data_IF_528533590683
#
_entry.id   IF_528533590683
#
_cell.length_a   1.000
_cell.length_b   1.000
_cell.length_c   1.000
_cell.angle_alpha   90.00
_cell.angle_beta   90.00
_cell.angle_gamma   90.00
#
_symmetry.space_group_name_H-M   'P 1'
#
loop_
_entity.id
_entity.type
_entity.pdbx_description
1 polymer ?
#
# COMPACT_ATOMS: atom_id res chain seq x y z
N UNK A 1 -57.38 61.07 29.34
CA UNK A 1 -58.57 60.77 30.20
C UNK A 1 -58.62 59.90 29.30
N UNK A 2 -58.55 58.26 30.15
CA UNK A 2 -59.56 57.00 29.76
C UNK A 2 -59.26 56.15 28.96
N UNK A 3 -58.63 55.75 29.24
CA UNK A 3 -58.51 54.18 28.80
C UNK A 3 -58.51 52.99 27.11
N UNK A 4 -58.39 51.80 26.76
CA UNK A 4 -57.45 50.71 27.56
C UNK A 4 -56.86 49.72 26.86
N UNK A 5 -56.09 48.95 27.76
CA UNK A 5 -55.12 48.01 26.99
C UNK A 5 -55.73 46.70 26.61
N UNK A 6 -55.76 46.40 25.29
CA UNK A 6 -55.99 44.58 24.91
C UNK A 6 -54.61 43.89 24.75
N UNK A 7 -55.18 42.99 25.82
CA UNK A 7 -54.33 41.64 25.67
C UNK A 7 -54.74 40.81 24.84
N UNK A 8 -53.89 39.88 23.87
CA UNK A 8 -54.10 38.73 23.07
C UNK A 8 -53.94 37.30 23.37
N UNK A 9 -54.73 36.83 24.27
CA UNK A 9 -54.97 35.61 23.70
C UNK A 9 -53.54 34.16 23.87
N UNK A 10 -53.39 33.67 25.06
CA UNK A 10 -52.82 32.59 24.92
C UNK A 10 -53.26 31.40 23.60
N UNK A 11 -52.09 31.19 23.02
CA UNK A 11 -52.46 30.68 21.76
C UNK A 11 -51.92 29.03 22.34
N UNK A 12 -52.78 27.95 22.43
CA UNK A 12 -52.32 26.36 22.28
C UNK A 12 -51.22 25.75 21.73
N UNK A 13 -50.35 25.81 22.20
CA UNK A 13 -49.49 24.57 21.25
C UNK A 13 -50.16 23.11 21.18
N UNK A 14 -50.21 22.91 20.00
CA UNK A 14 -50.39 21.72 19.51
C UNK A 14 -49.53 21.03 19.05
N UNK A 15 -49.81 19.78 18.94
CA UNK A 15 -48.26 18.82 18.74
C UNK A 15 -47.85 19.01 16.95
N UNK A 16 -46.89 19.14 17.12
CA UNK A 16 -46.04 20.12 15.63
C UNK A 16 -46.47 18.84 14.85
N UNK A 17 -46.79 18.77 13.30
CA UNK A 17 -46.59 17.82 12.41
C UNK A 17 -45.54 17.32 12.13
N UNK A 18 -45.29 15.70 12.47
CA UNK A 18 -44.03 14.74 11.93
C UNK A 18 -43.50 15.34 10.82
N UNK A 19 -43.02 16.08 10.23
CA UNK A 19 -41.78 15.88 8.94
C UNK A 19 -41.99 14.72 8.23
N UNK A 20 -41.89 14.29 7.36
CA UNK A 20 -41.45 13.31 6.46
C UNK A 20 -40.07 13.24 6.27
N UNK A 21 -39.49 12.00 6.72
CA UNK A 21 -37.94 12.01 6.75
C UNK A 21 -37.53 12.47 5.33
N UNK A 22 -38.20 12.78 4.03
CA UNK A 22 -37.02 13.31 2.60
C UNK A 22 -37.49 14.86 2.79
N UNK A 23 -37.42 15.46 3.97
CA UNK A 23 -37.43 17.25 3.96
C UNK A 23 -36.15 17.30 4.84
N UNK A 24 -35.40 16.60 5.20
CA UNK A 24 -34.12 16.77 5.93
C UNK A 24 -32.80 16.82 5.20
N UNK A 25 -32.85 18.35 5.14
CA UNK A 25 -31.40 19.00 4.74
C UNK A 25 -30.30 18.39 5.22
N UNK A 26 -29.63 17.76 4.82
CA UNK A 26 -27.98 17.65 5.54
C UNK A 26 -26.97 18.23 5.11
N UNK A 27 -26.77 19.05 6.09
CA UNK A 27 -25.35 19.94 5.68
C UNK A 27 -23.73 19.32 6.03
N UNK A 28 -23.07 19.40 5.09
CA UNK A 28 -21.46 18.37 5.23
C UNK A 28 -20.70 19.64 5.91
N UNK A 29 -20.57 19.68 6.92
CA UNK A 29 -19.62 20.11 7.45
C UNK A 29 -18.21 19.95 7.53
N UNK A 30 -16.98 20.29 7.32
CA UNK A 30 -15.89 19.86 7.26
C UNK A 30 -15.23 19.73 8.46
N UNK A 31 -14.70 18.37 9.75
CA UNK A 31 -14.51 18.50 10.71
C UNK A 31 -13.26 18.80 11.01
N UNK A 32 -12.85 19.38 11.99
CA UNK A 32 -11.17 20.46 11.73
C UNK A 32 -10.45 19.03 12.88
N UNK A 33 -11.00 18.42 13.53
CA UNK A 33 -9.93 17.17 14.17
C UNK A 33 -11.01 16.17 14.89
N UNK A 34 -10.67 15.11 14.89
CA UNK A 34 -10.99 14.01 15.15
C UNK A 34 -10.56 13.70 16.32
N UNK A 35 -10.76 13.41 17.84
CA UNK A 35 -10.18 12.79 18.94
C UNK A 35 -9.60 11.53 18.64
N UNK A 36 -8.48 10.90 18.09
CA UNK A 36 -7.44 9.46 18.00
C UNK A 36 -8.65 8.55 18.37
N UNK A 37 -9.16 8.07 19.31
CA UNK A 37 -9.65 7.10 19.96
C UNK A 37 -10.78 7.23 18.49
N UNK A 38 -11.34 7.88 18.05
CA UNK A 38 -12.89 7.72 17.38
C UNK A 38 -12.36 7.56 15.60
N UNK A 39 -11.00 8.05 15.73
CA UNK A 39 -10.40 7.56 14.18
C UNK A 39 -10.17 6.13 14.64
N UNK A 40 -9.71 5.85 15.24
CA UNK A 40 -9.71 4.28 15.15
C UNK A 40 -10.85 3.36 15.18
N UNK A 41 -11.70 3.93 15.90
CA UNK A 41 -13.07 3.30 16.00
C UNK A 41 -14.16 3.54 14.74
N UNK A 42 -14.01 4.25 13.79
CA UNK A 42 -13.86 4.30 12.64
C UNK A 42 -13.54 3.62 11.63
N UNK A 43 -12.06 3.67 12.11
CA UNK A 43 -11.28 2.52 11.23
C UNK A 43 -11.34 0.93 11.50
N UNK A 44 -11.72 0.41 12.92
CA UNK A 44 -12.12 -0.25 12.92
C UNK A 44 -13.38 -0.99 12.67
N UNK A 45 -14.14 -0.20 12.68
CA UNK A 45 -15.65 -0.26 12.13
C UNK A 45 -15.64 -0.83 10.55
N UNK A 46 -14.48 0.06 9.74
CA UNK A 46 -14.63 -0.27 8.33
C UNK A 46 -13.89 -1.59 7.61
N UNK A 47 -12.58 -1.89 9.00
CA UNK A 47 -11.94 -3.07 8.58
C UNK A 47 -13.16 -4.30 9.14
N UNK A 48 -13.88 -4.19 10.28
CA UNK A 48 -15.02 -5.28 10.53
C UNK A 48 -15.76 -5.30 9.40
N UNK A 49 -16.64 -4.54 8.89
CA UNK A 49 -17.20 -4.63 7.81
C UNK A 49 -16.64 -4.78 6.06
N UNK A 50 -15.22 -4.54 5.93
CA UNK A 50 -14.63 -5.49 4.77
C UNK A 50 -14.70 -6.40 5.37
N UNK A 51 -13.83 -6.95 6.35
CA UNK A 51 -13.88 -8.45 6.83
C UNK A 51 -15.09 -9.17 6.59
N UNK A 52 -15.79 -8.77 7.34
CA UNK A 52 -17.52 -9.15 6.84
C UNK A 52 -17.89 -9.25 5.94
N UNK A 53 -18.07 -8.36 4.94
CA UNK A 53 -18.03 -8.08 3.32
C UNK A 53 -16.94 -9.67 2.60
N UNK A 54 -15.82 -9.56 3.05
CA UNK A 54 -14.84 -11.23 2.13
C UNK A 54 -15.20 -12.00 3.05
N UNK A 55 -15.51 -12.31 4.39
CA UNK A 55 -15.62 -13.56 4.66
C UNK A 55 -17.53 -14.22 3.82
N UNK A 56 -17.88 -12.85 3.89
CA UNK A 56 -19.45 -13.21 3.09
C UNK A 56 -19.00 -14.16 1.74
N UNK A 57 -17.96 -13.51 1.25
CA UNK A 57 -17.69 -13.78 -0.29
C UNK A 57 -17.15 -15.18 -0.03
N UNK A 58 -16.04 -15.45 0.76
CA UNK A 58 -15.18 -16.31 0.93
C UNK A 58 -16.25 -18.35 1.44
N UNK A 59 -17.16 -17.53 1.88
CA UNK A 59 -18.81 -18.57 2.25
C UNK A 59 -19.56 -18.68 0.83
N UNK A 60 -19.81 -18.09 0.00
CA UNK A 60 -20.55 -18.11 -1.04
C UNK A 60 -19.44 -18.81 -2.26
N UNK A 61 -17.91 -18.48 -2.02
CA UNK A 61 -17.29 -19.33 -2.87
C UNK A 61 -16.91 -20.96 -2.42
N UNK A 62 -17.66 -21.65 -1.52
CA UNK A 62 -17.32 -23.08 -0.86
C UNK A 62 -16.90 -22.83 0.26
N UNK A 63 -16.16 -21.71 1.10
CA UNK A 63 -15.30 -22.07 2.17
C UNK A 63 -15.86 -22.22 3.39
N UNK A 64 -16.39 -23.77 3.75
CA UNK A 64 -16.65 -23.50 5.51
C UNK A 64 -16.83 -22.17 6.36
N UNK A 65 -17.66 -21.82 6.78
CA UNK A 65 -17.54 -20.99 7.52
C UNK A 65 -16.63 -20.65 8.90
N UNK A 66 -16.63 -21.62 9.41
CA UNK A 66 -16.38 -22.42 10.63
C UNK A 66 -14.91 -22.58 10.24
N UNK A 67 -14.03 -23.09 9.58
CA UNK A 67 -12.93 -23.40 9.04
C UNK A 67 -12.15 -21.93 8.73
N UNK A 68 -12.68 -21.11 8.15
CA UNK A 68 -11.79 -19.66 8.32
C UNK A 68 -11.15 -19.30 9.25
N UNK A 69 -11.77 -19.08 10.41
CA UNK A 69 -10.96 -19.05 11.68
C UNK A 69 -9.74 -19.70 12.14
N UNK A 70 -9.69 -21.18 11.89
CA UNK A 70 -9.06 -21.76 12.24
C UNK A 70 -7.59 -21.75 10.58
N UNK A 71 -8.26 -21.33 9.66
CA UNK A 71 -7.59 -21.10 7.91
C UNK A 71 -6.31 -19.95 8.79
N UNK A 72 -7.23 -18.66 9.28
CA UNK A 72 -6.71 -17.41 9.03
C UNK A 72 -5.84 -17.61 10.26
N UNK A 73 -5.95 -17.65 11.29
CA UNK A 73 -5.40 -17.39 12.73
C UNK A 73 -4.77 -18.92 13.10
N UNK A 74 -5.31 -20.09 13.27
CA UNK A 74 -4.27 -21.18 13.65
C UNK A 74 -3.33 -21.61 12.83
N UNK A 75 -3.74 -22.01 11.53
CA UNK A 75 -2.95 -22.66 10.51
C UNK A 75 -2.09 -21.27 9.94
N UNK A 76 -2.00 -20.32 9.78
CA UNK A 76 -1.21 -19.17 9.01
C UNK A 76 -0.52 -18.54 10.32
N UNK A 77 -0.73 -18.55 11.64
CA UNK A 77 0.01 -18.24 12.78
C UNK A 77 0.94 -19.11 13.60
N UNK A 78 0.12 -20.07 13.62
CA UNK A 78 0.53 -20.95 14.59
C UNK A 78 1.04 -22.43 14.08
N UNK A 79 1.15 -22.59 13.14
CA UNK A 79 1.95 -23.42 12.40
C UNK A 79 3.46 -22.49 11.61
N UNK A 80 4.27 -23.41 12.00
CA UNK A 80 5.64 -22.73 12.34
C UNK A 80 6.12 -22.71 10.51
N UNK A 81 5.56 -23.32 9.93
CA UNK A 81 6.05 -23.18 8.12
C UNK A 81 5.15 -22.11 8.09
N UNK A 82 3.87 -22.11 7.72
CA UNK A 82 3.11 -21.00 7.58
C UNK A 82 3.58 -18.99 8.72
N UNK A 83 4.35 -19.14 9.45
CA UNK A 83 4.37 -18.43 10.04
C UNK A 83 6.09 -17.81 9.77
N UNK A 84 6.91 -19.19 9.38
CA UNK A 84 7.93 -18.80 8.61
C UNK A 84 7.94 -17.76 7.02
N UNK A 85 6.65 -18.50 6.53
CA UNK A 85 6.55 -18.33 5.06
C UNK A 85 5.98 -16.79 5.16
N UNK A 86 5.02 -16.23 6.08
CA UNK A 86 4.73 -15.14 6.57
C UNK A 86 5.24 -13.75 6.54
N UNK A 87 6.74 -14.16 7.50
CA UNK A 87 7.42 -13.64 7.76
C UNK A 87 8.10 -13.34 6.71
N UNK A 88 9.06 -14.25 5.64
CA UNK A 88 9.26 -14.29 4.92
C UNK A 88 8.84 -13.04 3.30
N UNK A 89 6.82 -13.57 3.29
CA UNK A 89 6.49 -12.85 2.87
C UNK A 89 6.13 -11.34 2.95
N UNK A 90 6.31 -11.39 4.83
CA UNK A 90 6.01 -9.55 5.08
C UNK A 90 7.39 -8.75 4.92
N UNK A 91 8.43 -9.49 4.60
CA UNK A 91 9.38 -8.43 3.56
C UNK A 91 9.71 -7.87 2.70
N UNK A 92 9.04 -8.13 1.53
CA UNK A 92 8.38 -7.50 0.53
C UNK A 92 7.40 -6.62 0.74
N UNK A 93 6.80 -7.45 0.96
CA UNK A 93 5.19 -6.42 1.50
C UNK A 93 5.41 -5.09 2.33
N UNK A 94 6.04 -5.09 3.56
CA UNK A 94 6.64 -4.08 3.96
C UNK A 94 7.23 -2.73 3.46
N UNK A 95 8.53 -3.48 2.32
CA UNK A 95 9.06 -2.30 1.55
C UNK A 95 8.17 -1.52 0.54
N UNK A 96 7.32 -2.12 -0.33
CA UNK A 96 6.30 -1.45 -1.30
C UNK A 96 5.04 -0.96 0.00
N UNK A 97 4.66 -1.12 1.13
CA UNK A 97 3.68 -0.29 2.04
C UNK A 97 4.71 1.42 1.97
N UNK A 98 6.02 0.88 2.28
CA UNK A 98 6.91 1.95 2.81
C UNK A 98 6.74 2.77 1.26
N UNK A 99 7.24 2.30 0.43
CA UNK A 99 7.16 3.05 -1.02
C UNK A 99 5.83 3.32 -0.90
N UNK A 100 4.79 3.46 -1.17
CA UNK A 100 3.49 3.69 -0.63
C UNK A 100 3.70 4.95 0.05
N UNK A 101 3.79 4.73 1.22
CA UNK A 101 3.81 5.61 2.15
C UNK A 101 4.82 7.32 1.63
N UNK A 102 5.98 7.00 1.78
CA UNK A 102 6.53 8.21 0.63
C UNK A 102 5.75 8.95 -0.69
N UNK A 103 5.68 8.06 -1.50
CA UNK A 103 4.66 8.89 -2.39
C UNK A 103 3.63 9.36 -2.17
N UNK A 104 2.70 8.99 -1.39
CA UNK A 104 1.55 9.65 -1.40
C UNK A 104 1.90 11.07 0.15
N UNK A 105 2.77 10.92 1.07
CA UNK A 105 3.46 12.13 1.29
C UNK A 105 3.95 13.01 0.38
N UNK A 106 4.69 12.75 -0.87
CA UNK A 106 5.10 13.83 -2.05
C UNK A 106 3.79 14.20 -2.80
N UNK A 107 2.50 13.63 -2.19
CA UNK A 107 1.15 14.11 -3.19
C UNK A 107 1.73 13.47 -4.66
N UNK A 108 2.02 12.41 -4.59
CA UNK A 108 2.13 11.54 -5.57
C UNK A 108 1.58 10.34 -5.54
N UNK A 109 0.50 9.62 -6.46
CA UNK A 109 -0.22 9.06 -6.82
C UNK A 109 0.49 7.60 -7.56
N UNK A 110 1.50 6.76 -6.42
CA UNK A 110 2.30 5.97 -7.48
C UNK A 110 1.61 4.86 -7.40
N UNK A 111 0.46 4.14 -8.52
CA UNK A 111 0.54 3.34 -9.57
C UNK A 111 1.32 1.90 -9.98
N UNK A 112 2.77 2.70 -9.84
CA UNK A 112 3.67 1.82 -10.63
C UNK A 112 4.96 1.22 -9.46
N UNK A 113 4.57 0.87 -8.67
CA UNK A 113 5.28 -0.13 -8.00
C UNK A 113 5.53 -0.96 -8.31
N UNK A 114 4.73 -1.77 -9.06
CA UNK A 114 4.80 -3.30 -9.52
C UNK A 114 6.23 -2.68 -11.01
N UNK A 115 5.82 -1.62 -11.46
CA UNK A 115 6.89 -1.61 -12.41
C UNK A 115 8.18 -1.15 -11.73
N UNK A 116 8.28 -0.79 -11.04
CA UNK A 116 9.12 -0.22 -10.33
C UNK A 116 10.14 -1.60 -9.69
N UNK A 117 9.18 -2.34 -9.46
CA UNK A 117 9.45 -3.79 -8.44
C UNK A 117 10.30 -4.38 -9.35
N UNK A 118 9.37 -4.80 -10.78
CA UNK A 118 9.75 -5.12 -12.03
C UNK A 118 11.88 -5.25 -12.05
N UNK A 119 11.99 -3.65 -12.33
CA UNK A 119 12.79 -3.36 -12.90
C UNK A 119 13.95 -3.12 -11.95
N UNK A 120 13.82 -3.36 -10.85
CA UNK A 120 14.67 -3.87 -9.68
C UNK A 120 15.28 -5.12 -9.62
N UNK A 121 14.39 -5.79 -10.03
CA UNK A 121 14.34 -7.17 -9.61
C UNK A 121 15.11 -7.65 -11.11
N UNK A 122 15.20 -6.89 -12.31
CA UNK A 122 15.88 -7.10 -13.65
C UNK A 122 17.17 -6.22 -13.32
N UNK A 123 17.10 -5.53 -12.89
CA UNK A 123 18.85 -4.81 -12.59
C UNK A 123 19.30 -5.83 -11.56
N UNK A 124 19.09 -6.40 -10.61
CA UNK A 124 19.43 -7.42 -9.57
C UNK A 124 20.02 -8.73 -10.58
N UNK A 125 18.82 -8.98 -11.27
CA UNK A 125 19.29 -10.20 -12.62
C UNK A 125 20.18 -10.00 -13.30
N UNK A 126 20.15 -8.91 -14.01
CA UNK A 126 21.30 -8.42 -14.68
C UNK A 126 22.57 -8.58 -14.23
N UNK A 127 22.83 -8.06 -13.08
CA UNK A 127 24.04 -8.44 -11.94
C UNK A 127 24.89 -9.56 -12.07
N UNK A 128 23.45 -11.07 -11.60
CA UNK A 128 24.20 -12.17 -11.83
C UNK A 128 24.35 -12.99 -12.70
N UNK A 129 23.36 -12.72 -13.95
CA UNK A 129 23.55 -13.14 -15.22
C UNK A 129 24.88 -12.80 -15.78
N UNK A 130 25.23 -11.62 -15.84
CA UNK A 130 25.91 -11.12 -16.41
C UNK A 130 27.14 -11.04 -15.63
N UNK A 131 27.64 -11.91 -14.50
CA UNK A 131 28.41 -11.97 -13.93
C UNK A 131 29.70 -10.69 -13.30
N UNK A 132 29.08 -9.47 -13.05
CA UNK A 132 29.09 -8.15 -13.10
C UNK A 132 29.58 -8.65 -11.22
N UNK A 133 31.22 -7.67 -11.47
CA UNK A 133 31.90 -7.90 -10.24
C UNK A 133 32.69 -8.77 -9.48
N UNK A 134 33.33 -8.78 -8.51
CA UNK A 134 33.70 -10.31 -8.02
C UNK A 134 32.45 -10.68 -7.04
N UNK A 135 32.93 -12.32 -6.74
CA UNK A 135 31.69 -12.75 -6.16
C UNK A 135 31.35 -12.40 -4.62
N UNK A 136 31.95 -12.12 -3.71
CA UNK A 136 32.12 -11.16 -2.92
C UNK A 136 31.36 -10.12 -2.80
N UNK A 137 31.25 -9.33 -3.78
CA UNK A 137 30.34 -7.98 -3.80
C UNK A 137 29.37 -8.16 -4.59
N UNK A 138 28.63 -9.45 -5.22
CA UNK A 138 27.73 -9.61 -5.98
C UNK A 138 26.94 -9.34 -5.78
N UNK A 139 26.07 -9.53 -4.32
CA UNK A 139 25.00 -9.40 -4.08
C UNK A 139 24.51 -8.04 -3.05
N UNK A 140 25.89 -7.31 -2.56
CA UNK A 140 25.80 -6.05 -2.61
C UNK A 140 25.40 -4.78 -4.22
N UNK A 141 25.69 -5.75 -5.04
CA UNK A 141 25.85 -4.94 -6.07
C UNK A 141 24.47 -5.52 -6.74
N UNK A 142 23.81 -6.43 -6.96
CA UNK A 142 22.39 -6.46 -6.78
C UNK A 142 21.51 -5.72 -6.48
N UNK A 143 21.91 -5.42 -5.19
CA UNK A 143 20.91 -4.50 -4.44
C UNK A 143 21.18 -3.23 -4.92
N UNK A 144 22.29 -2.51 -5.29
CA UNK A 144 22.09 -1.49 -5.88
C UNK A 144 21.79 -1.19 -7.01
N UNK A 145 21.80 -2.37 -8.24
CA UNK A 145 21.11 -2.19 -9.21
C UNK A 145 19.61 -2.03 -9.12
N UNK A 146 19.06 -3.18 -8.24
CA UNK A 146 17.86 -3.19 -7.97
C UNK A 146 17.08 -1.64 -7.07
N UNK A 147 17.96 -0.92 -6.69
CA UNK A 147 17.64 0.37 -6.04
C UNK A 147 17.43 1.42 -6.77
N UNK A 148 18.68 1.07 -8.07
CA UNK A 148 18.43 2.09 -9.16
C UNK A 148 17.46 1.93 -10.19
N UNK A 149 17.02 0.43 -10.20
CA UNK A 149 16.41 0.16 -11.55
C UNK A 149 14.88 0.47 -11.04
N UNK A 150 14.66 0.72 -9.95
CA UNK A 150 13.59 0.93 -9.17
C UNK A 150 12.96 2.69 -9.37
N UNK A 151 14.15 2.78 -9.04
CA UNK A 151 14.34 5.17 -9.33
C UNK A 151 14.12 5.38 -10.11
N UNK A 152 14.99 4.78 -11.27
CA UNK A 152 14.65 5.22 -12.82
C UNK A 152 13.62 5.17 -13.40
N UNK A 153 13.01 3.93 -12.80
CA UNK A 153 11.94 3.36 -13.23
C UNK A 153 10.63 4.81 -12.57
N UNK A 154 11.01 4.75 -11.90
CA UNK A 154 10.24 6.20 -10.64
C UNK A 154 9.88 7.28 -11.80
N UNK A 155 11.22 7.22 -12.23
CA UNK A 155 11.66 8.80 -12.84
C UNK A 155 10.61 9.27 -14.11
N UNK A 156 10.55 8.16 -15.24
CA UNK A 156 9.48 8.21 -15.94
C UNK A 156 8.17 9.03 -15.88
N UNK A 157 7.31 8.18 -14.94
CA UNK A 157 5.81 8.96 -14.25
C UNK A 157 5.81 9.91 -14.09
N UNK A 158 7.09 10.45 -13.43
CA UNK A 158 7.30 11.69 -12.29
C UNK A 158 7.81 12.89 -13.21
N UNK A 159 8.50 12.33 -14.30
CA UNK A 159 9.06 13.50 -15.12
C UNK A 159 7.76 14.04 -16.23
N UNK A 160 7.12 13.13 -16.93
CA UNK A 160 5.71 12.64 -17.81
C UNK A 160 4.60 13.97 -16.56
N UNK A 161 4.53 13.73 -15.37
CA UNK A 161 4.14 14.35 -14.23
C UNK A 161 4.35 16.13 -14.21
N UNK A 162 5.53 15.95 -13.88
CA UNK A 162 6.45 17.55 -13.56
C UNK A 162 6.31 18.08 -14.65
N UNK A 163 6.62 17.56 -16.43
CA UNK A 163 7.14 18.40 -17.07
C UNK A 163 5.72 18.65 -18.17
N UNK A 164 4.98 17.84 -18.74
CA UNK A 164 3.84 17.78 -19.25
C UNK A 164 2.75 17.80 -18.72
N UNK A 165 2.49 17.88 -16.98
CA UNK A 165 1.12 17.49 -16.56
C UNK A 165 0.48 16.61 -16.48
N UNK A 166 1.05 15.31 -17.12
CA UNK A 166 0.12 13.87 -17.18
C UNK A 166 -0.25 13.46 -15.98
N UNK A 167 -1.93 13.03 -15.80
CA UNK A 167 -2.19 12.63 -14.83
C UNK A 167 -1.16 11.22 -14.58
N UNK A 168 -0.83 11.39 -13.29
CA UNK A 168 0.20 10.79 -12.31
C UNK A 168 0.04 9.22 -12.15
N UNK A 169 -1.84 9.02 -11.97
CA UNK A 169 -1.97 7.73 -11.85
C UNK A 169 -2.63 6.91 -13.25
N UNK A 170 -2.60 7.38 -14.48
CA UNK A 170 -2.56 6.62 -15.70
C UNK A 170 -1.28 6.55 -15.91
N UNK A 171 0.01 7.87 -16.14
CA UNK A 171 0.96 7.45 -16.34
C UNK A 171 1.78 6.16 -16.08
N UNK A 172 1.42 6.35 -14.48
CA UNK A 172 2.07 4.77 -13.65
C UNK A 172 1.75 4.05 -13.75
N UNK A 173 0.38 3.88 -13.97
CA UNK A 173 -0.68 2.54 -14.15
C UNK A 173 0.04 1.78 -15.73
N UNK A 174 -0.15 2.44 -16.40
CA UNK A 174 0.52 2.36 -17.84
C UNK A 174 1.75 1.73 -18.09
N UNK A 175 2.97 2.17 -17.72
CA UNK A 175 3.71 2.20 -17.27
C UNK A 175 4.21 0.63 -16.58
N UNK A 176 3.56 -0.06 -15.94
CA UNK A 176 3.42 -1.10 -14.88
C UNK A 176 3.49 -2.04 -16.69
N UNK A 177 2.00 -2.04 -17.26
CA UNK A 177 1.86 -3.08 -18.31
C UNK A 177 3.41 -3.07 -19.22
N UNK A 178 4.04 -1.69 -19.43
CA UNK A 178 5.31 -2.28 -20.40
C UNK A 178 6.45 -3.30 -19.56
N UNK A 179 6.82 -2.49 -18.49
CA UNK A 179 7.39 -3.48 -17.58
C UNK A 179 7.43 -4.96 -17.62
N UNK A 180 5.85 -5.06 -17.43
CA UNK A 180 5.17 -6.97 -17.01
C UNK A 180 5.83 -6.98 -18.70
N UNK A 181 5.53 -6.87 -20.03
CA UNK A 181 5.48 -7.13 -20.92
C UNK A 181 7.44 -7.38 -21.33
N UNK A 182 8.59 -6.14 -21.03
CA UNK A 182 9.63 -6.34 -20.88
C UNK A 182 10.06 -7.77 -20.11
N UNK A 183 9.67 -7.98 -19.14
CA UNK A 183 9.76 -9.01 -18.06
C UNK A 183 9.99 -10.50 -18.80
N UNK A 184 8.24 -10.43 -19.36
CA UNK A 184 8.23 -11.10 -20.06
C UNK A 184 9.25 -11.76 -21.22
N UNK A 185 9.48 -10.64 -22.55
CA UNK A 185 10.01 -10.68 -23.11
C UNK A 185 11.92 -11.44 -22.86
N UNK A 186 12.10 -10.65 -21.71
CA UNK A 186 13.70 -11.06 -21.35
C UNK A 186 13.40 -12.74 -21.14
N UNK A 187 12.25 -13.48 -19.94
CA UNK A 187 12.27 -14.38 -19.26
C UNK A 187 11.80 -15.19 -20.24
N UNK A 188 10.97 -14.64 -21.76
CA UNK A 188 10.84 -16.08 -22.92
C UNK A 188 12.07 -16.32 -23.53
N UNK A 189 12.58 -15.03 -23.90
CA UNK A 189 13.74 -14.62 -24.61
C UNK A 189 15.28 -15.01 -23.85
N UNK A 190 16.14 -13.95 -24.04
CA UNK A 190 17.35 -13.80 -24.09
C UNK A 190 18.07 -14.53 -22.47
N UNK A 191 16.90 -14.55 -21.35
CA UNK A 191 17.09 -15.03 -19.79
C UNK A 191 16.66 -16.38 -19.81
N UNK A 192 15.63 -16.89 -20.26
CA UNK A 192 15.68 -17.67 -20.38
C UNK A 192 16.64 -19.04 -19.71
N UNK A 193 16.34 -19.73 -18.89
CA UNK A 193 17.07 -21.04 -18.34
C UNK A 193 17.44 -21.79 -19.70
N UNK A 194 18.51 -22.30 -20.42
CA UNK A 194 18.68 -23.40 -21.11
C UNK A 194 18.33 -24.83 -20.76
N UNK A 195 18.64 -24.83 -19.51
CA UNK A 195 18.06 -26.54 -18.97
C UNK A 195 16.56 -26.81 -18.77
N UNK A 196 15.81 -25.32 -18.62
CA UNK A 196 14.37 -25.72 -18.47
C UNK A 196 13.57 -25.09 -19.36
N UNK A 197 12.33 -25.80 -19.47
CA UNK A 197 11.14 -25.48 -20.83
C UNK A 197 10.46 -24.41 -19.84
N UNK A 198 10.18 -23.89 -18.29
CA UNK A 198 9.75 -22.64 -17.98
C UNK A 198 10.39 -21.57 -18.65
N UNK A 199 9.86 -20.28 -18.61
CA UNK A 199 9.71 -19.05 -18.54
C UNK A 199 10.22 -18.39 -17.28
N UNK A 200 11.74 -19.00 -16.90
CA UNK A 200 12.08 -18.06 -15.53
C UNK A 200 14.07 -17.97 -16.03
N UNK A 201 14.44 -17.17 -14.99
CA UNK A 201 15.56 -17.31 -15.42
C UNK A 201 16.62 -18.34 -14.47
N UNK A 202 18.01 -18.35 -14.99
CA UNK A 202 18.90 -19.64 -14.39
C UNK A 202 18.59 -19.37 -12.38
N UNK A 203 19.13 -20.52 -12.06
CA UNK A 203 19.14 -20.02 -10.44
C UNK A 203 20.56 -19.40 -9.76
N UNK A 204 20.47 -18.34 -9.49
CA UNK A 204 21.39 -17.24 -8.70
C UNK A 204 22.36 -18.40 -8.14
N UNK A 205 23.72 -18.06 -7.91
CA UNK A 205 24.37 -19.05 -6.88
C UNK A 205 24.07 -18.94 -5.63
N UNK A 206 24.34 -19.74 -4.89
CA UNK A 206 24.04 -19.26 -3.19
C UNK A 206 24.26 -18.48 -2.38
N UNK A 207 26.11 -18.16 -2.35
CA UNK A 207 26.57 -16.21 -2.33
C UNK A 207 25.57 -15.06 -3.34
N UNK A 208 24.77 -15.28 -4.11
CA UNK A 208 23.87 -14.37 -5.02
C UNK A 208 22.98 -13.85 -4.22
N UNK A 209 22.51 -15.16 -3.06
CA UNK A 209 21.05 -14.89 -2.75
C UNK A 209 21.57 -14.64 -1.21
N UNK A 210 19.99 -13.70 -0.87
CA UNK A 210 19.64 -13.27 0.76
C UNK A 210 20.15 -14.54 1.37
N UNK A 211 20.82 -15.04 2.62
CA UNK A 211 21.23 -15.92 3.55
C UNK A 211 20.15 -16.14 4.35
N UNK A 212 19.88 -17.00 5.11
CA UNK A 212 18.94 -17.58 6.01
C UNK A 212 20.17 -17.11 7.16
N UNK A 213 19.30 -16.38 8.06
CA UNK A 213 20.24 -16.11 9.18
C UNK A 213 19.55 -16.96 10.29
N UNK A 214 18.24 -17.40 10.26
CA UNK A 214 18.23 -18.59 11.40
C UNK A 214 17.16 -19.52 10.30
N UNK A 215 16.27 -20.55 10.41
CA UNK A 215 15.98 -22.13 9.80
C UNK A 215 14.07 -20.91 9.39
N UNK A 216 14.65 -20.81 8.44
CA UNK A 216 13.02 -19.78 7.86
C UNK A 216 13.05 -18.21 8.11
N UNK A 217 13.83 -17.76 8.62
CA UNK A 217 14.19 -16.66 9.00
C UNK A 217 15.49 -15.81 8.13
N UNK A 218 14.66 -15.24 6.89
CA UNK A 218 16.20 -14.80 5.42
C UNK A 218 16.34 -13.25 5.98
N UNK A 219 17.71 -12.97 6.08
CA UNK A 219 18.13 -11.30 5.89
C UNK A 219 17.14 -10.30 5.18
N UNK A 220 15.89 -11.15 4.05
CA UNK A 220 14.89 -10.15 3.66
C UNK A 220 14.26 -9.38 5.25
N UNK A 221 13.90 -10.18 5.90
CA UNK A 221 13.18 -9.66 7.21
C UNK A 221 13.65 -8.29 8.18
N UNK A 222 14.83 -8.65 8.50
CA UNK A 222 15.62 -7.16 8.81
C UNK A 222 15.80 -6.14 8.33
N UNK A 223 16.28 -6.88 6.84
CA UNK A 223 16.96 -5.57 5.98
C UNK A 223 15.24 -4.47 5.83
N UNK A 224 14.12 -5.38 5.83
CA UNK A 224 12.57 -4.74 5.26
C UNK A 224 12.66 -3.89 7.15
N UNK A 225 12.73 -4.27 7.85
CA UNK A 225 12.34 -3.61 9.24
C UNK A 225 13.21 -2.47 9.26
N UNK A 226 15.56 -3.16 9.34
CA UNK A 226 16.00 -1.76 8.69
C UNK A 226 15.37 -0.28 8.38
N UNK A 227 15.02 -0.83 6.71
CA UNK A 227 14.64 0.30 5.93
C UNK A 227 13.15 0.92 6.18
N UNK A 228 11.96 -0.02 7.06
CA UNK A 228 11.00 0.63 8.18
C UNK A 228 11.34 2.27 9.11
N UNK A 229 12.58 1.36 9.91
CA UNK A 229 13.12 2.40 10.87
C UNK A 229 14.15 3.48 10.17
N UNK A 230 14.71 3.40 8.87
CA UNK A 230 14.93 4.37 8.36
C UNK A 230 14.01 5.32 7.33
N UNK A 231 13.22 4.44 6.84
CA UNK A 231 11.93 5.82 6.40
C UNK A 231 11.02 6.57 7.08
N UNK A 232 11.21 6.26 8.67
CA UNK A 232 10.75 6.22 10.04
C UNK A 232 11.52 7.78 10.57
N UNK A 233 12.66 7.66 10.95
CA UNK A 233 13.41 8.67 10.85
C UNK A 233 13.92 9.64 10.14
N UNK A 234 13.68 9.09 8.84
CA UNK A 234 13.50 9.88 7.29
C UNK A 234 12.50 11.30 7.57
N UNK A 235 11.40 10.54 7.69
CA UNK A 235 10.00 11.46 7.91
C UNK A 235 9.92 11.79 8.87
N UNK A 236 10.33 11.62 10.26
CA UNK A 236 9.67 12.15 11.57
C UNK A 236 10.69 13.47 12.06
N UNK A 237 12.56 12.86 11.60
CA UNK A 237 13.69 13.47 12.31
C UNK A 237 14.68 14.31 11.01
N UNK A 238 14.51 14.13 10.20
CA UNK A 238 15.49 14.59 8.85
C UNK A 238 14.73 15.99 8.39
N UNK A 239 15.56 16.42 8.29
CA UNK A 239 15.17 17.81 7.13
C UNK A 239 14.76 17.74 6.52
N UNK A 240 14.51 16.76 5.31
CA UNK A 240 14.10 16.66 4.29
C UNK A 240 12.61 15.93 4.42
N UNK A 241 12.46 15.47 5.50
CA UNK A 241 10.63 15.08 6.22
C UNK A 241 10.00 16.23 6.58
N UNK A 242 11.13 17.58 7.31
CA UNK A 242 10.11 18.50 7.65
C UNK A 242 10.05 19.17 6.43
N UNK A 243 10.47 19.29 5.53
CA UNK A 243 10.31 19.80 3.91
C UNK A 243 9.07 18.85 3.37
N UNK A 244 9.18 17.51 3.63
CA UNK A 244 7.56 16.87 3.21
C UNK A 244 6.86 16.96 3.51
N UNK A 245 6.73 17.07 5.07
CA UNK A 245 5.44 17.84 5.50
C UNK A 245 4.90 19.04 5.46
N UNK A 246 6.06 19.89 4.80
CA UNK A 246 5.45 21.41 4.17
C UNK A 246 5.09 21.10 3.09
N UNK A 247 5.31 20.31 2.37
CA UNK A 247 4.55 19.96 0.46
C UNK A 247 3.02 19.31 0.67
N UNK A 248 3.55 18.27 2.34
CA UNK A 248 1.99 17.67 1.97
C UNK A 248 1.09 18.42 2.67
N UNK A 249 1.07 18.92 3.27
CA UNK A 249 -0.16 19.74 4.10
C UNK A 249 0.01 21.05 2.77
N UNK A 250 0.63 21.87 2.30
CA UNK A 250 0.23 22.76 1.02
C UNK A 250 0.97 23.23 0.51
N UNK A 251 1.37 22.90 -1.00
CA UNK A 251 2.33 22.80 -1.49
C UNK A 251 2.71 24.13 -2.11
N UNK A 252 1.41 24.72 -2.23
CA UNK A 252 1.71 26.76 -2.26
C UNK A 252 1.97 27.42 -1.34
N UNK A 253 1.80 27.06 0.13
CA UNK A 253 2.72 27.94 1.12
C UNK A 253 4.08 27.35 1.36
N UNK A 254 4.18 25.73 1.76
CA UNK A 254 5.55 25.50 1.61
C UNK A 254 6.62 26.21 0.25
N UNK A 255 6.27 26.33 -1.08
CA UNK A 255 6.69 27.56 -1.61
C UNK A 255 6.91 28.81 -1.41
N UNK A 256 5.73 29.52 -0.73
CA UNK A 256 6.33 30.38 -0.27
C UNK A 256 6.86 30.75 0.98
N UNK A 257 7.41 30.16 1.52
CA UNK A 257 8.30 29.56 3.03
C UNK A 257 9.42 29.69 2.14
N UNK A 258 9.62 29.35 1.03
CA UNK A 258 11.05 29.44 0.42
C UNK A 258 11.32 27.73 0.06
N UNK A 259 10.72 26.39 0.73
CA UNK A 259 10.93 25.11 0.55
C UNK A 259 10.88 24.94 -0.59
N UNK A 260 11.79 24.18 -1.38
CA UNK A 260 12.23 23.46 -2.70
C UNK A 260 11.29 22.18 -3.71
N UNK A 261 9.56 23.00 -3.41
CA UNK A 261 8.40 21.93 -3.50
C UNK A 261 8.66 20.36 -4.68
N UNK A 262 9.38 21.08 -6.08
CA UNK A 262 9.81 20.23 -7.21
C UNK A 262 11.09 19.73 -6.57
N UNK A 263 11.69 19.66 -6.17
CA UNK A 263 13.11 19.16 -5.16
C UNK A 263 12.42 18.08 -4.33
N UNK A 264 11.81 18.26 -3.48
CA UNK A 264 11.35 17.57 -2.46
C UNK A 264 10.18 16.55 -2.95
N UNK A 265 9.48 16.80 -4.11
CA UNK A 265 8.53 15.54 -4.93
C UNK A 265 9.15 14.63 -5.35
N UNK A 266 10.51 15.29 -6.29
CA UNK A 266 11.51 14.29 -7.06
C UNK A 266 12.32 13.67 -6.25
N UNK A 267 13.15 13.82 -5.18
CA UNK A 267 13.78 13.40 -4.05
C UNK A 267 13.03 12.20 -3.75
N UNK A 268 11.42 12.28 -3.18
CA UNK A 268 10.85 11.24 -2.65
C UNK A 268 10.15 9.83 -3.33
N UNK A 269 9.86 10.49 -4.43
CA UNK A 269 8.73 9.75 -5.54
C UNK A 269 10.16 8.74 -6.16
N UNK A 270 11.02 9.36 -6.03
CA UNK A 270 12.59 8.38 -6.52
C UNK A 270 13.06 7.60 -5.51
N UNK A 271 12.86 8.07 -4.44
CA UNK A 271 13.58 6.86 -3.29
C UNK A 271 12.44 5.78 -2.74
N UNK A 272 10.55 6.63 -3.06
CA UNK A 272 9.53 5.38 -3.64
C UNK A 272 10.03 4.08 -4.39
N UNK A 273 10.09 4.54 -5.21
CA UNK A 273 10.84 3.77 -6.61
C UNK A 273 12.00 2.87 -6.22
N UNK A 274 12.74 3.57 -5.51
CA UNK A 274 14.28 2.67 -4.96
C UNK A 274 13.89 1.53 -4.00
N UNK A 275 13.04 1.97 -3.28
CA UNK A 275 12.14 1.30 -1.89
C UNK A 275 10.98 0.08 -2.26
N UNK A 276 10.24 0.14 -3.94
CA UNK A 276 9.75 -0.65 -4.81
C UNK A 276 10.87 -1.73 -5.64
N UNK A 277 11.83 -1.22 -6.27
CA UNK A 277 13.01 -1.78 -6.65
C UNK A 277 13.47 -2.83 -5.73
N UNK A 278 14.00 -2.61 -4.33
CA UNK A 278 14.04 -3.34 -3.15
C UNK A 278 13.62 -4.17 -2.82
N UNK A 279 11.83 -4.00 -2.86
CA UNK A 279 10.99 -4.91 -2.86
C UNK A 279 11.18 -6.32 -3.92
N UNK A 280 11.72 -5.89 -4.90
CA UNK A 280 11.94 -6.95 -6.50
C UNK A 280 12.85 -7.67 -6.03
N UNK A 281 14.50 -7.13 -5.30
CA UNK A 281 15.21 -7.64 -4.97
C UNK A 281 15.10 -8.74 -4.05
N UNK A 282 14.38 -8.47 -2.73
CA UNK A 282 14.12 -9.08 -2.12
C UNK A 282 13.12 -10.78 -2.57
N UNK A 283 12.14 -10.15 -3.61
CA UNK A 283 11.55 -11.43 -3.95
C UNK A 283 12.34 -12.32 -4.99
N UNK A 284 13.38 -11.97 -5.68
CA UNK A 284 13.92 -12.39 -6.71
C UNK A 284 15.17 -13.41 -5.95
N UNK A 285 16.06 -12.75 -5.28
CA UNK A 285 17.41 -12.68 -4.39
C UNK A 285 17.30 -13.67 -3.22
N UNK A 286 15.77 -13.16 -2.45
CA UNK A 286 15.23 -14.33 -1.20
C UNK A 286 14.92 -15.42 -1.84
N UNK A 287 13.19 -15.01 -1.93
CA UNK A 287 12.12 -15.81 -2.30
C UNK A 287 12.29 -16.94 -3.43
N UNK A 288 12.28 -16.35 -4.61
CA UNK A 288 12.39 -17.31 -5.78
C UNK A 288 14.13 -17.60 -5.92
N UNK A 289 14.68 -16.66 -5.67
CA UNK A 289 16.40 -17.40 -5.95
C UNK A 289 16.40 -17.57 -7.60
N UNK A 290 15.65 -16.30 -8.33
CA UNK A 290 15.59 -16.32 -9.95
C UNK A 290 14.88 -15.49 -10.29
N UNK A 291 14.56 -14.83 -11.15
CA UNK A 291 13.82 -14.25 -12.07
C UNK A 291 12.61 -14.76 -12.27
N UNK A 292 11.44 -14.86 -12.02
CA UNK A 292 9.90 -15.00 -12.62
C UNK A 292 9.43 -14.70 -12.93
N UNK A 293 8.31 -15.00 -13.92
CA UNK A 293 7.45 -13.79 -15.00
C UNK A 293 6.54 -13.40 -14.19
N UNK A 294 6.23 -14.01 -12.98
CA UNK A 294 4.84 -13.49 -12.48
C UNK A 294 4.80 -12.44 -10.75
N UNK A 295 6.17 -12.43 -10.16
CA UNK A 295 6.95 -12.55 -8.66
C UNK A 295 6.52 -11.28 -8.23
N UNK A 296 5.88 -10.11 -9.22
CA UNK A 296 5.21 -8.98 -8.25
C UNK A 296 3.69 -8.62 -8.40
N UNK A 297 3.17 -9.78 -8.99
CA UNK A 297 1.28 -9.30 -8.96
C UNK A 297 0.84 -9.19 -7.87
N UNK A 298 0.44 -8.02 -7.90
CA UNK A 298 -0.54 -8.09 -6.31
C UNK A 298 0.19 -6.81 -5.09
N UNK A 299 1.26 -6.67 -5.66
CA UNK A 299 2.30 -6.11 -4.25
C UNK A 299 1.91 -4.65 -4.74
N UNK A 300 1.32 -4.22 -5.69
CA UNK A 300 1.47 -2.80 -5.97
C UNK A 300 0.16 -2.49 -5.13
N UNK A 301 -0.65 -3.21 -5.28
CA UNK A 301 -2.24 -2.76 -4.94
C UNK A 301 -1.98 -2.86 -3.10
N UNK A 302 -1.36 -4.28 -2.71
CA UNK A 302 -0.89 -4.35 -1.34
C UNK A 302 -0.25 -2.76 -0.80
N UNK A 303 0.25 -2.32 -1.29
CA UNK A 303 1.86 -1.02 -0.94
C UNK A 303 0.79 0.16 -0.83
N UNK A 304 -0.46 0.53 -2.07
CA UNK A 304 -1.26 1.43 -1.46
C UNK A 304 -2.50 1.04 -0.49
N UNK A 305 -3.05 0.20 -0.36
CA UNK A 305 -3.68 -0.24 1.28
C UNK A 305 -3.03 -0.01 1.94
N UNK A 306 -1.87 -0.04 2.18
CA UNK A 306 -0.65 -0.13 3.35
C UNK A 306 -0.80 1.30 3.53
N UNK A 307 -0.38 1.55 2.90
CA UNK A 307 -0.45 3.04 2.88
C UNK A 307 -1.49 3.88 2.96
N UNK A 308 -2.45 3.90 2.61
CA UNK A 308 -3.73 4.03 3.67
C UNK A 308 -4.01 3.92 4.67
N UNK A 309 -4.27 2.69 5.11
CA UNK A 309 -4.13 1.97 6.35
C UNK A 309 -3.37 2.52 7.49
N UNK A 310 -2.25 2.91 7.25
CA UNK A 310 -1.40 3.27 7.74
C UNK A 310 -1.15 4.91 8.11
N UNK A 311 -1.64 5.41 7.07
CA UNK A 311 -2.06 6.73 7.20
C UNK A 311 -0.50 7.39 6.90
N UNK A 312 -0.02 6.89 5.75
CA UNK A 312 1.39 7.43 5.57
C UNK A 312 2.50 7.04 6.61
N UNK A 313 2.17 6.33 8.04
CA UNK A 313 3.50 6.33 8.70
C UNK A 313 4.35 5.26 8.65
N UNK A 314 5.42 5.20 8.57
CA UNK A 314 6.09 4.09 8.19
C UNK A 314 6.40 3.13 8.86
N UNK A 315 6.19 3.28 10.66
CA UNK A 315 5.86 2.37 11.47
C UNK A 315 4.87 1.68 11.16
N UNK A 316 3.55 2.39 11.11
CA UNK A 316 2.07 1.54 11.16
C UNK A 316 2.30 0.84 9.24
N UNK A 317 2.90 1.52 8.95
CA UNK A 317 2.69 0.80 7.49
C UNK A 317 3.74 -0.88 7.90
N UNK A 318 4.31 -1.13 8.38
CA UNK A 318 5.15 -2.22 8.80
C UNK A 318 4.41 -3.13 9.54
N UNK A 319 3.42 -2.59 10.59
CA UNK A 319 2.44 -3.43 10.90
C UNK A 319 1.85 -4.37 10.22
N UNK A 320 0.67 -2.88 9.48
CA UNK A 320 -0.40 -3.54 8.27
C UNK A 320 0.04 -4.22 7.33
N UNK A 321 1.46 -4.18 7.15
CA UNK A 321 2.29 -5.38 5.75
C UNK A 321 2.33 -6.37 6.50
N UNK A 322 2.42 -6.32 7.80
CA UNK A 322 2.43 -8.01 8.59
C UNK A 322 1.31 -8.51 8.26
N UNK A 323 0.39 -7.89 8.59
CA UNK A 323 -1.60 -8.03 8.63
C UNK A 323 -1.58 -8.45 6.86
N UNK A 324 -1.07 -7.86 5.82
CA UNK A 324 -1.20 -8.28 4.84
C UNK A 324 -0.55 -9.27 4.60
N UNK A 325 0.39 -9.40 4.28
CA UNK A 325 0.95 -10.85 4.53
C UNK A 325 0.83 -11.85 5.00
N UNK A 326 0.32 -12.08 6.56
CA UNK A 326 -0.43 -12.83 6.76
C UNK A 326 -1.97 -13.22 6.09
N UNK A 327 -2.62 -12.66 5.36
CA UNK A 327 -3.52 -12.57 4.31
C UNK A 327 -3.01 -13.23 2.92
N UNK A 328 -1.91 -12.79 2.71
CA UNK A 328 -1.23 -13.38 1.11
C UNK A 328 -1.04 -15.07 1.28
N UNK A 329 -0.78 -14.96 2.66
CA UNK A 329 0.01 -16.70 3.11
C UNK A 329 -1.63 -17.58 3.40
N UNK A 330 -2.19 -16.82 4.02
CA UNK A 330 -3.64 -17.65 4.20
C UNK A 330 -4.54 -17.69 2.97
N UNK A 331 -4.23 -16.97 2.07
CA UNK A 331 -5.01 -17.41 0.80
C UNK A 331 -4.43 -18.20 0.01
N UNK A 332 -2.75 -18.69 0.13
CA UNK A 332 -2.44 -19.44 -0.55
C UNK A 332 -2.42 -20.83 0.00
N UNK A 333 -2.59 -20.60 1.45
CA UNK A 333 -3.57 -22.01 1.86
C UNK A 333 -4.98 -22.46 1.49
N UNK A 334 -5.83 -21.35 1.39
CA UNK A 334 -7.10 -21.41 0.61
C UNK A 334 -7.14 -22.10 -0.72
N UNK A 335 -5.84 -21.15 -1.17
CA UNK A 335 -6.09 -21.90 -2.60
C UNK A 335 -5.50 -23.32 -3.06
N UNK A 336 -4.80 -23.65 -2.38
CA UNK A 336 -4.67 -25.32 -1.76
C UNK A 336 -5.47 -25.99 -1.66
N UNK A 337 -6.29 -25.68 -0.86
CA UNK A 337 -6.83 -26.70 -0.05
C UNK A 337 -8.10 -26.76 -0.35
N UNK A 338 -8.63 -25.58 -0.84
CA UNK A 338 -10.28 -25.48 -1.10
C UNK A 338 -10.13 -24.87 -3.21
N UNK A 339 -8.89 -24.50 -3.56
CA UNK A 339 -9.42 -24.42 -4.95
C UNK A 339 -9.76 -23.32 -5.29
N UNK A 340 -9.29 -22.33 -4.41
CA UNK A 340 -10.11 -20.65 -4.73
C UNK A 340 -8.93 -19.98 -5.42
N UNK A 341 -9.40 -19.28 -6.45
CA UNK A 341 -8.08 -18.53 -7.33
C UNK A 341 -7.30 -17.43 -6.23
N UNK A 342 -6.42 -17.60 -6.63
CA UNK A 342 -5.57 -16.60 -5.51
C UNK A 342 -6.22 -14.65 -6.03
N UNK A 343 -6.87 -14.74 -6.90
CA UNK A 343 -7.81 -13.47 -7.10
C UNK A 343 -8.59 -12.88 -6.16
N UNK A 344 -9.21 -13.94 -5.56
CA UNK A 344 -10.27 -13.67 -4.32
C UNK A 344 -9.06 -13.10 -3.00
N UNK A 345 -8.05 -12.96 -3.32
CA UNK A 345 -7.24 -12.47 -2.11
C UNK A 345 -6.84 -11.15 -2.45
N UNK A 346 -7.06 -10.53 -3.95
CA UNK A 346 -6.58 -9.45 -3.99
C UNK A 346 -8.01 -8.65 -4.12
N UNK A 347 -8.90 -9.03 -4.51
CA UNK A 347 -10.94 -8.81 -4.05
C UNK A 347 -10.66 -8.55 -2.68
N UNK A 348 -10.30 -9.05 -1.79
CA UNK A 348 -10.65 -8.78 -0.13
C UNK A 348 -9.58 -7.78 0.13
N UNK A 349 -8.41 -7.64 -0.34
CA UNK A 349 -7.60 -6.53 -0.29
C UNK A 349 -8.11 -5.06 -0.68
N UNK A 350 -8.66 -5.46 -1.99
CA UNK A 350 -9.68 -4.26 -2.55
C UNK A 350 -10.69 -3.44 -1.73
N UNK A 351 -11.46 -4.49 -1.49
CA UNK A 351 -13.02 -4.26 -0.32
C UNK A 351 -12.49 -3.69 0.62
N UNK A 352 -11.39 -3.94 1.46
CA UNK A 352 -10.49 -3.45 2.65
C UNK A 352 -10.47 -1.94 2.16
N UNK A 353 -9.38 -1.97 1.01
CA UNK A 353 -9.23 -0.43 0.47
C UNK A 353 -10.70 0.68 0.36
N UNK A 354 -11.40 0.25 -0.39
CA UNK A 354 -12.93 0.83 -0.45
C UNK A 354 -13.64 0.82 0.69
N UNK A 355 -13.72 0.30 1.71
CA UNK A 355 -13.99 0.24 3.09
C UNK A 355 -13.21 1.64 3.65
N UNK A 356 -11.57 1.38 4.09
CA UNK A 356 -11.00 2.40 4.83
C UNK A 356 -10.97 3.50 4.13
N UNK A 357 -11.00 3.43 2.13
CA UNK A 357 -11.00 5.06 2.18
C UNK A 357 -12.61 5.41 2.46
N UNK A 358 -13.33 5.06 1.91
CA UNK A 358 -15.36 5.32 2.70
C UNK A 358 -14.72 5.97 4.27
N UNK A 359 -13.99 5.46 4.98
CA UNK A 359 -14.09 5.75 6.14
C UNK A 359 -13.30 6.83 6.34
N UNK A 360 -12.54 7.19 5.37
CA UNK A 360 -11.69 8.56 5.73
C UNK A 360 -12.73 9.85 5.42
N UNK A 361 -13.74 9.56 4.47
CA UNK A 361 -14.90 10.76 4.39
C UNK A 361 -15.62 11.08 5.45
N UNK A 362 -15.79 9.78 6.53
CA UNK A 362 -16.51 10.25 7.52
C UNK A 362 -15.54 10.50 8.56
N UNK A 363 -14.25 10.43 8.98
CA UNK A 363 -13.38 10.68 9.50
C UNK A 363 -13.19 12.83 9.55
N UNK A 364 -13.31 12.52 8.18
CA UNK A 364 -13.41 14.27 7.40
C UNK A 364 -14.66 14.98 7.82
N UNK A 365 -15.85 14.70 7.54
CA UNK A 365 -16.77 15.01 7.20
C UNK A 365 -18.26 14.94 8.35
N UNK A 366 -18.27 15.72 8.93
CA UNK A 366 -20.01 15.55 9.30
C UNK A 366 -20.82 15.57 9.25
N UNK A 367 -21.68 14.74 8.98
CA UNK A 367 -23.26 14.95 8.54
C UNK A 367 -23.88 15.58 9.59
N UNK A 368 -23.96 16.79 9.30
CA UNK A 368 -24.64 17.85 10.81
C UNK A 368 -26.05 18.30 9.36
N UNK A 369 -26.98 17.18 10.44
CA UNK A 369 -28.72 17.83 10.50
C UNK A 369 -28.44 19.64 10.25
N UNK A 370 -29.09 19.96 9.14
CA UNK A 370 -29.82 21.36 8.84
C UNK A 370 -31.11 21.36 9.99
N UNK A 371 -30.66 21.90 11.04
CA UNK A 371 -31.29 23.10 11.99
C UNK A 371 -32.27 23.78 10.51
N UNK A 372 -33.40 23.26 9.98
CA UNK A 372 -33.92 24.51 9.28
C UNK A 372 -34.38 25.72 10.02
N UNK A 373 -33.56 26.99 9.76
CA UNK A 373 -34.04 28.07 10.62
C UNK A 373 -35.49 28.49 10.45
N UNK A 374 -36.04 28.54 11.82
CA UNK A 374 -37.06 28.68 11.88
C UNK A 374 -36.53 30.76 11.49
N UNK A 375 -37.49 30.75 10.04
CA UNK A 375 -37.46 32.16 9.97
C UNK A 375 -38.46 32.61 10.76
#
# INVERSE_FOLDING_TARGET
MLEPLSAPLSQVDGPRPRQPLFSRRYTLEIRQQLAWPWQALILGLALLVGLGLSTAILVLAGVPAGELLNEFVVATLFDAQSLQATLFQAAPVILVGLAGCLAFRARFWNLGLEGQMIWGAIGATAVSLFEIGPEALRLPLMLVAALLGGLLWALAPLLLKLRLGVNEIIASLMLNYIAANFLLHLVFGPWKDPRDAFPYSPLFRPFERLPELLPGLSLAVPLALLVAVLAWWFVALSRAGLYLRFVDANPRVASAVGVPVRATILATVLASGALAGLAGFVVAAGQEGRLTQSFYQGYGFSGILIAFLARNNPLAAAVVAFLVATLFVAGRNLQVFYQIPFAMVQLIQALIVICVASSDFFIRHRLRRSQGGAA
#
